data_IF_824248179660
#
_entry.id   IF_824248179660
#
_cell.length_a   1.000
_cell.length_b   1.000
_cell.length_c   1.000
_cell.angle_alpha   90.00
_cell.angle_beta   90.00
_cell.angle_gamma   90.00
#
_symmetry.space_group_name_H-M   'P 1'
#
loop_
_entity.id
_entity.type
_entity.pdbx_description
1 polymer ?
#
# COMPACT_ATOMS: atom_id res chain seq x y z
N UNK A 1 -13.19 28.61 15.61
CA UNK A 1 -13.95 27.16 15.48
C UNK A 1 -13.62 27.23 14.06
N UNK A 2 -12.12 26.47 13.63
CA UNK A 2 -12.20 26.66 12.11
C UNK A 2 -12.99 25.15 11.22
N UNK A 3 -14.17 25.96 10.77
CA UNK A 3 -15.25 25.14 9.91
C UNK A 3 -13.98 24.73 8.51
N UNK A 4 -14.57 23.32 8.23
CA UNK A 4 -14.20 22.78 7.32
C UNK A 4 -14.59 23.85 6.07
N UNK A 5 -13.64 24.18 4.97
CA UNK A 5 -13.83 24.89 3.73
C UNK A 5 -14.80 23.74 2.81
N UNK A 6 -16.02 24.70 2.54
CA UNK A 6 -16.37 23.83 1.51
C UNK A 6 -15.83 23.76 0.42
N UNK A 7 -14.58 23.93 0.22
CA UNK A 7 -13.71 23.26 -0.61
C UNK A 7 -13.07 21.94 -0.53
N UNK A 8 -12.91 21.51 1.21
CA UNK A 8 -12.02 20.88 1.79
C UNK A 8 -13.10 19.19 1.55
N UNK A 9 -14.06 19.72 1.53
CA UNK A 9 -15.23 19.04 1.21
C UNK A 9 -15.75 18.59 0.51
N UNK A 10 -15.13 19.57 -0.94
CA UNK A 10 -15.50 19.22 -2.03
C UNK A 10 -14.74 18.03 -2.60
N UNK A 11 -13.53 18.59 -2.17
CA UNK A 11 -11.65 17.63 -2.70
C UNK A 11 -12.48 16.58 -1.82
N UNK A 12 -12.66 16.36 -1.00
CA UNK A 12 -12.66 14.84 -0.10
C UNK A 12 -14.12 14.08 -0.65
N UNK A 13 -14.47 14.60 -1.12
CA UNK A 13 -16.06 13.54 -1.68
C UNK A 13 -15.70 13.32 -2.86
N UNK A 14 -15.15 14.41 -4.02
CA UNK A 14 -14.67 14.10 -5.13
C UNK A 14 -13.81 13.08 -4.92
N UNK A 15 -12.39 13.14 -4.63
CA UNK A 15 -11.30 11.80 -3.76
C UNK A 15 -12.16 10.44 -3.76
N UNK A 16 -13.71 10.73 -3.17
CA UNK A 16 -13.93 9.25 -2.85
C UNK A 16 -14.76 8.85 -3.95
N UNK A 17 -15.59 9.16 -4.61
CA UNK A 17 -16.36 9.15 -5.52
C UNK A 17 -15.32 8.41 -6.73
N UNK A 18 -14.31 9.40 -7.25
CA UNK A 18 -13.35 8.96 -8.29
C UNK A 18 -12.38 7.27 -7.86
N UNK A 19 -12.12 7.10 -6.53
CA UNK A 19 -11.88 5.48 -6.30
C UNK A 19 -12.50 4.45 -6.70
N UNK A 20 -14.23 5.16 -6.20
CA UNK A 20 -15.12 4.26 -5.78
C UNK A 20 -15.52 4.21 -7.19
N UNK A 21 -15.73 4.76 -7.86
CA UNK A 21 -16.06 4.74 -8.84
C UNK A 21 -14.92 3.85 -10.02
N UNK A 22 -13.79 4.08 -10.18
CA UNK A 22 -12.56 3.22 -10.43
C UNK A 22 -12.54 2.10 -9.68
N UNK A 23 -12.66 1.37 -8.93
CA UNK A 23 -12.66 0.30 -8.64
C UNK A 23 -13.96 -0.21 -8.72
N UNK A 24 -15.26 -0.04 -8.86
CA UNK A 24 -16.69 -0.33 -9.30
C UNK A 24 -16.00 -0.44 -11.73
N UNK A 25 -15.88 0.31 -11.85
CA UNK A 25 -15.38 0.15 -13.16
C UNK A 25 -14.43 -1.60 -13.27
N UNK A 26 -13.12 -1.34 -12.26
CA UNK A 26 -12.46 -2.34 -12.88
C UNK A 26 -13.18 -3.25 -12.51
N UNK A 27 -14.02 -3.77 -11.08
CA UNK A 27 -14.69 -4.92 -10.89
C UNK A 27 -15.82 -5.37 -11.81
N UNK A 28 -16.26 -4.80 -12.94
CA UNK A 28 -17.38 -4.46 -14.40
C UNK A 28 -16.51 -5.38 -15.23
N UNK A 29 -15.01 -4.61 -15.48
CA UNK A 29 -14.64 -4.82 -16.37
C UNK A 29 -13.99 -6.49 -16.12
N UNK A 30 -13.36 -7.15 -15.19
CA UNK A 30 -12.93 -8.39 -14.65
C UNK A 30 -14.01 -9.33 -14.39
N UNK A 31 -15.20 -8.66 -14.49
CA UNK A 31 -16.56 -9.77 -14.33
C UNK A 31 -17.17 -10.32 -15.90
N UNK A 32 -16.46 -9.40 -17.29
CA UNK A 32 -16.43 -9.70 -18.31
C UNK A 32 -15.42 -10.62 -18.98
N UNK A 33 -13.95 -10.59 -18.38
CA UNK A 33 -13.34 -11.32 -18.63
C UNK A 33 -13.33 -12.84 -17.78
N UNK A 34 -13.38 -13.97 -17.92
CA UNK A 34 -13.37 -15.57 -18.01
C UNK A 34 -11.62 -15.86 -17.19
N UNK A 35 -11.27 -14.36 -16.25
CA UNK A 35 -9.60 -14.97 -15.96
C UNK A 35 -10.06 -15.96 -15.27
N UNK A 36 -8.97 -17.15 -15.65
CA UNK A 36 -8.72 -17.95 -15.18
C UNK A 36 -7.76 -17.69 -14.02
N UNK A 37 -8.31 -18.67 -12.82
CA UNK A 37 -7.60 -18.69 -11.55
C UNK A 37 -5.91 -18.43 -11.46
N UNK A 38 -5.30 -19.35 -12.81
CA UNK A 38 -4.00 -19.01 -13.24
C UNK A 38 -3.83 -17.69 -13.14
N UNK A 39 -4.14 -16.56 -14.16
CA UNK A 39 -4.50 -15.64 -14.58
C UNK A 39 -4.34 -14.01 -13.04
N UNK A 40 -4.87 -14.33 -12.12
CA UNK A 40 -5.12 -13.58 -11.07
C UNK A 40 -3.86 -14.04 -10.25
N UNK A 41 -3.25 -15.06 -10.12
CA UNK A 41 -2.16 -15.77 -8.85
C UNK A 41 -0.82 -15.81 -10.07
N UNK A 42 -0.17 -16.16 -11.39
CA UNK A 42 0.36 -16.07 -11.48
C UNK A 42 0.12 -14.85 -13.25
N UNK A 43 0.39 -13.76 -12.40
CA UNK A 43 0.85 -12.05 -12.74
C UNK A 43 2.36 -12.23 -13.53
N UNK A 44 2.17 -13.44 -14.52
CA UNK A 44 3.49 -13.72 -15.68
C UNK A 44 4.76 -14.14 -15.30
N UNK A 45 5.06 -13.87 -13.64
CA UNK A 45 6.65 -13.61 -13.94
C UNK A 45 7.12 -11.86 -14.51
N UNK A 46 6.20 -11.33 -14.82
CA UNK A 46 6.33 -9.93 -15.96
C UNK A 46 6.14 -8.58 -14.67
N UNK A 47 6.45 -8.89 -13.75
CA UNK A 47 6.12 -7.87 -12.50
C UNK A 47 7.67 -8.03 -12.67
N UNK A 48 7.67 -6.64 -12.62
CA UNK A 48 9.03 -5.83 -12.49
C UNK A 48 9.56 -5.95 -11.12
N UNK A 49 10.99 -6.22 -10.65
CA UNK A 49 11.24 -5.48 -9.30
C UNK A 49 10.99 -4.56 -8.79
N UNK A 50 11.05 -3.40 -9.24
CA UNK A 50 10.38 -2.43 -8.46
C UNK A 50 9.41 -2.20 -7.58
N UNK A 51 8.27 -3.30 -9.23
CA UNK A 51 6.86 -2.90 -8.94
C UNK A 51 6.40 -4.27 -7.30
N UNK A 52 7.01 -4.65 -7.57
CA UNK A 52 7.31 -5.94 -6.37
C UNK A 52 7.49 -5.04 -5.45
N UNK A 53 8.68 -4.33 -5.33
CA UNK A 53 9.14 -4.02 -3.71
C UNK A 53 8.00 -2.70 -3.60
N UNK A 54 7.51 -1.67 -4.24
CA UNK A 54 6.63 -0.82 -4.46
C UNK A 54 5.01 -1.57 -4.08
N UNK A 55 4.75 -2.68 -4.12
CA UNK A 55 3.53 -3.55 -3.84
C UNK A 55 4.05 -3.57 -2.27
N UNK A 56 4.97 -4.33 -1.79
CA UNK A 56 5.13 -4.59 -0.63
C UNK A 56 5.46 -3.25 0.32
N UNK A 57 6.06 -2.28 0.00
CA UNK A 57 5.98 -1.06 0.71
C UNK A 57 4.59 -0.62 0.77
N UNK A 58 3.61 -0.82 -0.37
CA UNK A 58 2.48 -0.27 -0.37
C UNK A 58 1.26 -0.48 0.60
N UNK A 59 1.31 -1.59 0.74
CA UNK A 59 0.79 -3.04 1.36
C UNK A 59 0.78 -2.72 2.90
N UNK A 60 2.12 -1.98 3.43
CA UNK A 60 2.81 -1.72 5.10
C UNK A 60 2.19 -0.28 5.30
N UNK A 61 1.94 0.41 3.92
CA UNK A 61 1.98 1.94 4.52
C UNK A 61 0.19 2.53 5.01
N UNK A 62 -0.34 2.61 5.97
CA UNK A 62 -1.35 3.21 6.66
C UNK A 62 -1.20 4.37 7.08
N UNK A 63 -2.61 4.49 7.46
CA UNK A 63 -3.25 5.91 8.14
C UNK A 63 -2.33 5.86 9.27
N UNK A 64 -2.01 4.54 10.23
CA UNK A 64 -1.61 4.09 11.54
C UNK A 64 -0.11 4.32 11.26
N UNK A 65 0.52 4.28 9.91
CA UNK A 65 2.18 4.87 9.93
C UNK A 65 1.91 6.48 9.18
N UNK A 66 1.27 6.97 9.07
CA UNK A 66 1.08 8.42 8.93
C UNK A 66 0.91 9.32 10.03
N UNK A 67 -0.13 9.12 11.00
CA UNK A 67 -0.59 9.49 12.22
C UNK A 67 0.54 8.98 13.49
N UNK A 68 0.30 7.81 13.65
CA UNK A 68 1.15 7.51 14.54
C UNK A 68 2.40 7.56 14.76
N UNK A 69 3.06 7.23 13.66
CA UNK A 69 4.42 7.35 13.37
C UNK A 69 5.09 9.13 13.38
N UNK A 70 4.32 9.85 12.95
CA UNK A 70 4.42 11.19 13.00
C UNK A 70 4.29 11.50 14.84
N UNK A 71 2.82 11.01 15.23
CA UNK A 71 3.28 11.25 17.11
C UNK A 71 4.31 10.79 17.67
N UNK A 72 4.64 9.49 17.50
CA UNK A 72 5.71 8.78 18.34
C UNK A 72 7.17 9.66 17.88
N UNK A 73 7.30 9.80 16.51
CA UNK A 73 8.13 10.89 16.11
C UNK A 73 8.39 12.55 16.96
N UNK A 74 7.33 13.09 17.32
CA UNK A 74 7.01 14.09 18.17
C UNK A 74 7.85 13.74 19.50
N UNK A 75 7.18 12.60 20.18
CA UNK A 75 7.69 12.18 21.80
C UNK A 75 8.93 11.62 21.40
N UNK A 76 9.37 10.95 20.61
CA UNK A 76 10.63 9.78 20.52
C UNK A 76 11.78 10.95 19.80
N UNK A 77 11.47 11.40 18.58
CA UNK A 77 11.92 12.35 17.83
C UNK A 77 12.99 11.17 16.43
N UNK A 78 14.04 11.22 15.92
CA UNK A 78 14.66 10.04 15.45
C UNK A 78 14.32 8.49 15.47
N UNK A 79 14.73 8.79 17.06
CA UNK A 79 14.81 6.91 17.54
C UNK A 79 13.92 6.66 16.69
N UNK A 80 12.56 6.75 16.98
CA UNK A 80 11.43 5.57 15.74
C UNK A 80 11.66 5.29 14.96
N UNK A 81 12.26 5.82 14.01
CA UNK A 81 13.15 5.57 12.58
C UNK A 81 14.39 4.17 12.50
N UNK A 82 14.40 3.94 13.88
CA UNK A 82 15.28 2.49 14.19
C UNK A 82 14.18 1.36 13.93
N UNK A 83 13.17 1.43 13.97
CA UNK A 83 11.93 0.26 13.83
C UNK A 83 11.74 -0.17 11.91
N UNK A 84 11.54 1.15 11.19
CA UNK A 84 12.28 0.72 10.21
C UNK A 84 13.48 0.90 9.21
N UNK A 85 14.42 1.16 10.14
CA UNK A 85 15.79 0.40 9.64
C UNK A 85 16.01 -0.24 9.98
N UNK A 86 15.66 -1.06 11.11
CA UNK A 86 15.69 -2.80 11.73
C UNK A 86 14.72 -3.54 10.30
N UNK A 87 13.28 -3.16 10.56
CA UNK A 87 12.25 -3.56 9.52
C UNK A 87 12.92 -4.23 8.29
N UNK A 88 14.16 -2.94 7.59
CA UNK A 88 14.39 -2.95 6.53
C UNK A 88 15.58 -4.65 6.23
N UNK A 89 16.29 -4.57 7.27
CA UNK A 89 17.50 -5.33 7.54
C UNK A 89 16.68 -6.73 7.11
N UNK A 90 15.76 -6.95 8.28
CA UNK A 90 14.98 -8.03 8.29
C UNK A 90 14.16 -8.62 7.10
N UNK A 91 13.50 -7.39 6.25
CA UNK A 91 13.35 -8.22 5.05
C UNK A 91 14.04 -8.82 4.31
N UNK A 92 15.56 -8.15 4.02
CA UNK A 92 16.77 -8.55 3.52
C UNK A 92 16.55 -9.85 3.68
N UNK A 93 17.35 -10.14 4.90
CA UNK A 93 16.94 -11.68 5.72
C UNK A 93 15.82 -13.25 5.11
N UNK A 94 14.95 -12.12 5.01
CA UNK A 94 13.27 -12.76 4.88
C UNK A 94 13.47 -13.18 3.45
N UNK A 95 13.73 -12.18 2.74
CA UNK A 95 14.07 -12.31 0.98
C UNK A 95 14.98 -13.27 0.70
N UNK A 96 15.90 -13.31 1.32
CA UNK A 96 17.18 -14.17 1.34
C UNK A 96 17.25 -15.92 1.96
N UNK A 97 16.71 -15.56 2.86
CA UNK A 97 16.47 -17.12 3.54
C UNK A 97 15.12 -18.15 2.97
N UNK A 98 13.98 -17.48 3.34
CA UNK A 98 12.59 -17.82 3.49
C UNK A 98 12.08 -17.56 2.19
N UNK A 99 12.14 -16.50 1.46
CA UNK A 99 11.52 -16.94 0.36
C UNK A 99 11.74 -17.73 -1.02
N UNK A 100 13.02 -18.22 -1.17
CA UNK A 100 13.25 -19.85 -1.61
C UNK A 100 12.57 -20.77 -0.70
N UNK A 101 11.74 -20.49 0.02
CA UNK A 101 11.36 -22.00 0.74
C UNK A 101 9.93 -21.89 0.14
N UNK A 102 9.25 -20.48 0.15
CA UNK A 102 7.75 -20.48 -0.51
C UNK A 102 8.09 -20.48 -1.83
N UNK A 103 8.38 -20.39 -2.66
CA UNK A 103 8.63 -20.71 -4.17
C UNK A 103 8.63 -21.92 -4.79
#
# INVERSE_FOLDING_TARGET
MNHLSALDCAVFFLYFVIVSAYGYYVYRSKKQKKTDTKDYFLAEGSLTWWAIGASIIASNISAEHFIGMSGSGFAMGLAIASYEWMAAATLIIVAVFFLPIYL
#
